data_IF_874625264436
#
_entry.id   IF_874625264436
#
_cell.length_a   1.000
_cell.length_b   1.000
_cell.length_c   1.000
_cell.angle_alpha   90.00
_cell.angle_beta   90.00
_cell.angle_gamma   90.00
#
_symmetry.space_group_name_H-M   'P 1'
#
loop_
_entity.id
_entity.type
_entity.pdbx_description
1 polymer ?
#
# COMPACT_ATOMS: atom_id res chain seq x y z
N UNK A 1 -7.74 11.26 -22.35
CA UNK A 1 -6.15 12.11 -21.91
C UNK A 1 -6.08 12.75 -20.69
N UNK A 2 -7.13 13.96 -20.89
CA UNK A 2 -6.50 14.66 -19.70
C UNK A 2 -6.76 14.53 -17.94
N UNK A 3 -7.06 13.33 -17.92
CA UNK A 3 -6.92 12.37 -16.28
C UNK A 3 -6.12 12.25 -16.28
N UNK A 4 -5.54 11.45 -17.06
CA UNK A 4 -4.43 10.50 -17.19
C UNK A 4 -2.53 11.18 -16.94
N UNK A 5 -2.72 12.99 -17.94
CA UNK A 5 -2.21 13.47 -17.42
C UNK A 5 -1.67 14.07 -15.94
N UNK A 6 -3.06 14.12 -15.43
CA UNK A 6 -3.17 14.82 -14.25
C UNK A 6 -2.50 14.03 -13.13
N UNK A 7 -3.51 12.42 -13.42
CA UNK A 7 -2.83 11.14 -12.45
C UNK A 7 -1.50 11.11 -12.61
N UNK A 8 -0.73 11.17 -13.49
CA UNK A 8 0.88 11.80 -13.54
C UNK A 8 1.73 12.82 -12.92
N UNK A 9 0.97 13.72 -12.70
CA UNK A 9 1.53 14.97 -12.21
C UNK A 9 1.36 14.58 -10.41
N UNK A 10 0.32 14.09 -9.77
CA UNK A 10 0.39 13.97 -8.68
C UNK A 10 1.14 12.94 -8.48
N UNK A 11 1.16 11.46 -9.07
CA UNK A 11 2.61 10.45 -9.09
C UNK A 11 3.64 11.49 -8.45
N UNK A 12 3.90 11.78 -9.14
CA UNK A 12 5.17 12.93 -9.23
C UNK A 12 5.50 14.03 -7.83
N UNK A 13 4.19 14.70 -7.78
CA UNK A 13 4.25 14.89 -6.13
C UNK A 13 4.42 14.26 -5.02
N UNK A 14 3.68 13.21 -5.16
CA UNK A 14 3.85 12.40 -3.67
C UNK A 14 5.01 11.47 -3.91
N UNK A 15 5.07 11.37 -4.84
CA UNK A 15 7.09 10.37 -5.02
C UNK A 15 8.10 11.28 -4.41
N UNK A 16 7.61 12.95 -4.76
CA UNK A 16 9.00 13.77 -3.83
C UNK A 16 8.57 14.17 -2.62
N UNK A 17 7.31 14.28 -2.03
CA UNK A 17 6.71 13.61 -0.57
C UNK A 17 6.93 12.87 0.50
N UNK A 18 7.07 11.70 -0.13
CA UNK A 18 7.59 10.33 0.90
C UNK A 18 9.14 9.95 -0.14
N UNK A 19 9.93 10.18 -0.58
CA UNK A 19 11.38 10.11 -0.77
C UNK A 19 11.29 8.74 -1.57
N UNK A 20 10.24 8.79 -2.70
CA UNK A 20 10.02 7.04 -3.95
C UNK A 20 11.00 7.67 -4.57
N UNK A 21 11.52 6.27 -5.09
CA UNK A 21 12.74 6.30 -6.08
C UNK A 21 12.14 6.34 -7.64
N UNK A 22 10.86 5.84 -7.93
CA UNK A 22 9.83 6.12 -9.14
C UNK A 22 8.54 6.53 -8.53
N UNK A 23 8.07 7.19 -9.73
CA UNK A 23 6.18 7.10 -9.56
C UNK A 23 5.25 6.35 -9.32
N UNK A 24 6.09 5.16 -10.10
CA UNK A 24 5.27 3.75 -10.40
C UNK A 24 5.45 2.92 -9.11
N UNK A 25 5.86 3.78 -8.02
CA UNK A 25 5.86 2.85 -6.64
C UNK A 25 4.89 3.48 -5.99
N UNK A 26 4.23 4.92 -6.43
CA UNK A 26 2.82 5.21 -6.04
C UNK A 26 1.44 4.82 -6.41
N UNK A 27 1.14 3.96 -5.76
CA UNK A 27 -0.50 3.18 -6.06
C UNK A 27 -2.11 3.85 -5.62
N UNK A 28 -2.33 4.06 -6.06
CA UNK A 28 -3.61 4.92 -5.63
C UNK A 28 -4.74 3.83 -5.15
N UNK A 29 -5.27 4.01 -4.40
CA UNK A 29 -6.00 2.60 -4.04
C UNK A 29 -7.31 3.63 -3.14
N UNK A 30 -8.79 3.27 -2.96
CA UNK A 30 -10.25 3.86 -2.79
C UNK A 30 -9.83 4.10 -1.02
N UNK A 31 -8.74 3.81 -0.24
CA UNK A 31 -8.19 3.73 1.11
C UNK A 31 -7.35 3.14 1.84
N UNK A 32 -7.23 3.46 3.32
CA UNK A 32 -6.07 2.68 3.51
C UNK A 32 -6.07 1.02 3.79
N UNK A 33 -6.89 0.71 4.48
CA UNK A 33 -7.62 -0.32 4.37
C UNK A 33 -7.29 -1.40 3.06
N UNK A 34 -7.65 -0.78 1.85
CA UNK A 34 -7.51 -1.18 0.90
C UNK A 34 -6.18 -1.40 0.40
N UNK A 35 -5.18 -0.64 0.71
CA UNK A 35 -3.92 -0.87 0.74
C UNK A 35 -3.32 -1.77 0.80
N UNK A 36 -3.60 -1.74 2.28
CA UNK A 36 -3.08 -2.75 3.31
C UNK A 36 -3.75 -4.25 2.47
N UNK A 37 -4.76 -4.14 2.45
CA UNK A 37 -5.20 -5.74 1.44
C UNK A 37 -4.90 -6.00 0.50
N UNK A 38 -4.18 -5.11 -0.46
CA UNK A 38 -3.06 -5.71 -1.83
C UNK A 38 -1.72 -5.93 -1.55
N UNK A 39 -1.35 -5.45 -0.07
CA UNK A 39 -0.23 -5.57 0.21
C UNK A 39 0.17 -7.46 0.67
N UNK A 40 -1.42 -7.65 1.92
CA UNK A 40 -1.35 -9.04 2.40
C UNK A 40 -1.78 -9.81 1.43
N UNK A 41 -2.72 -9.52 0.45
CA UNK A 41 -2.85 -10.87 -0.58
C UNK A 41 -1.74 -11.18 -1.68
N UNK A 42 -0.88 -10.05 -1.95
CA UNK A 42 -0.56 -10.48 -2.81
C UNK A 42 1.16 -10.93 -2.17
N UNK A 43 1.24 -11.09 -1.41
CA UNK A 43 2.11 -11.67 0.12
C UNK A 43 1.86 -13.26 0.69
N UNK A 44 0.60 -13.28 0.40
CA UNK A 44 -0.07 -14.69 1.11
C UNK A 44 0.74 -15.89 0.81
N UNK A 45 1.10 -15.67 -0.77
CA UNK A 45 1.67 -17.45 -1.50
C UNK A 45 3.26 -17.48 -1.26
N UNK A 46 4.14 -16.45 -0.13
CA UNK A 46 5.34 -16.01 -0.25
C UNK A 46 5.63 -16.19 1.36
N UNK A 47 3.89 -16.42 2.14
CA UNK A 47 4.15 -16.82 3.33
C UNK A 47 3.82 -18.09 4.10
N UNK A 48 4.48 -18.42 4.79
CA UNK A 48 4.74 -19.89 5.07
C UNK A 48 4.05 -20.54 6.74
N UNK A 49 4.01 -20.99 7.05
CA UNK A 49 3.91 -21.60 8.93
C UNK A 49 4.52 -20.73 9.70
N UNK A 50 5.68 -21.22 9.15
CA UNK A 50 6.94 -20.69 9.97
C UNK A 50 7.57 -18.92 10.46
N UNK A 51 6.65 -18.54 9.24
CA UNK A 51 6.72 -17.04 9.43
C UNK A 51 6.30 -16.74 10.35
N UNK A 52 6.46 -15.14 10.68
CA UNK A 52 6.07 -14.47 11.80
C UNK A 52 6.04 -13.04 11.55
N UNK A 53 4.94 -12.55 11.29
CA UNK A 53 3.89 -10.93 11.30
C UNK A 53 4.41 -10.38 12.33
N UNK A 54 5.32 -9.56 12.50
CA UNK A 54 5.72 -8.03 13.94
C UNK A 54 4.92 -6.86 13.55
N UNK A 55 4.03 -6.65 14.35
CA UNK A 55 3.19 -5.77 14.14
C UNK A 55 3.12 -4.83 15.64
N UNK A 56 2.78 -3.46 15.72
CA UNK A 56 3.01 -2.69 17.35
C UNK A 56 1.89 -3.17 18.25
N UNK A 57 1.59 -2.85 19.58
CA UNK A 57 0.68 -2.92 20.12
C UNK A 57 -0.09 -1.76 20.13
N UNK A 58 0.18 -0.81 19.79
CA UNK A 58 -0.68 0.56 19.20
C UNK A 58 -1.30 0.67 17.45
N UNK A 59 -0.98 -0.64 17.12
CA UNK A 59 -1.91 -0.52 15.82
C UNK A 59 -3.45 -0.87 15.90
N UNK A 60 -3.94 0.23 14.68
CA UNK A 60 -5.58 0.45 14.43
C UNK A 60 -6.44 -0.88 14.46
N UNK A 61 -6.72 -1.57 15.01
CA UNK A 61 -7.50 -2.76 15.11
C UNK A 61 -8.09 -3.18 13.61
N UNK A 62 -8.08 -1.90 12.75
CA UNK A 62 -8.99 -2.23 11.28
C UNK A 62 -7.50 -2.28 10.64
N UNK A 63 -6.10 -2.50 10.99
CA UNK A 63 -4.80 -2.62 10.16
C UNK A 63 -4.52 -4.41 10.43
N UNK A 64 -4.82 -4.66 11.80
CA UNK A 64 -4.61 -5.80 12.31
C UNK A 64 -5.38 -7.27 11.54
N UNK A 65 -6.66 -6.80 11.40
CA UNK A 65 -7.36 -8.10 10.33
C UNK A 65 -7.76 -7.37 8.95
N UNK A 66 -6.69 -7.32 7.76
CA UNK A 66 -6.82 -7.31 6.53
C UNK A 66 -8.39 -7.95 6.62
N UNK A 67 -9.26 -7.49 6.02
CA UNK A 67 -10.45 -8.05 5.54
C UNK A 67 -10.70 -8.72 4.55
N UNK A 68 -11.15 -9.66 3.53
CA UNK A 68 -11.04 -10.22 2.51
C UNK A 68 -11.32 -9.06 1.60
#
# INVERSE_FOLDING_TARGET
MRRLLKLRKFKKKIQKHFNANFSEEIIFTSGTTHSINIIANGYTDLLTSDDEIIVSGMEHHLILYPGR
#
